data_IF_603967509320
#
_entry.id   IF_603967509320
#
_cell.length_a   1.000
_cell.length_b   1.000
_cell.length_c   1.000
_cell.angle_alpha   90.00
_cell.angle_beta   90.00
_cell.angle_gamma   90.00
#
_symmetry.space_group_name_H-M   'P 1'
#
loop_
_entity.id
_entity.type
_entity.pdbx_description
1 polymer ?
#
# COMPACT_ATOMS: atom_id res chain seq x y z
N UNK A 1 -22.67 10.99 17.14
CA UNK A 1 -22.19 10.08 16.12
C UNK A 1 -20.90 10.06 16.19
N UNK A 2 -20.48 8.65 15.73
CA UNK A 2 -19.31 8.12 16.21
C UNK A 2 -18.13 8.23 15.19
N UNK A 3 -17.94 9.57 15.14
CA UNK A 3 -16.92 10.41 13.69
C UNK A 3 -15.36 9.69 14.46
N UNK A 4 -15.40 8.87 15.39
CA UNK A 4 -14.20 8.20 15.63
C UNK A 4 -13.61 6.79 15.19
N UNK A 5 -14.65 5.94 15.21
CA UNK A 5 -14.38 4.99 14.80
C UNK A 5 -13.83 4.64 13.41
N UNK A 6 -14.50 5.37 12.45
CA UNK A 6 -13.68 5.51 10.89
C UNK A 6 -12.44 6.26 10.93
N UNK A 7 -12.22 7.29 11.81
CA UNK A 7 -10.80 7.30 11.60
C UNK A 7 -9.41 6.12 12.14
N UNK A 8 -9.59 5.54 12.72
CA UNK A 8 -9.08 4.18 13.30
C UNK A 8 -8.86 3.23 12.60
N UNK A 9 -9.71 3.14 11.94
CA UNK A 9 -10.28 1.83 10.94
C UNK A 9 -9.51 2.26 9.27
N UNK A 10 -9.43 3.32 8.88
CA UNK A 10 -9.14 4.13 7.54
C UNK A 10 -7.54 4.32 7.91
N UNK A 11 -6.83 4.19 9.23
CA UNK A 11 -5.55 4.14 9.24
C UNK A 11 -4.94 2.66 9.24
N UNK A 12 -5.77 1.89 9.93
CA UNK A 12 -5.68 0.07 10.34
C UNK A 12 -5.69 -0.77 8.91
N UNK A 13 -6.43 -0.04 8.18
CA UNK A 13 -6.99 -0.69 6.86
C UNK A 13 -5.41 -0.46 6.00
N UNK A 14 -4.97 1.23 6.10
CA UNK A 14 -3.90 1.45 4.82
C UNK A 14 -2.71 1.15 5.21
N UNK A 15 -2.73 0.91 6.59
CA UNK A 15 -1.15 -0.10 7.10
C UNK A 15 -1.52 -1.83 6.97
N UNK A 16 -2.90 -1.96 6.73
CA UNK A 16 -2.86 -3.96 6.26
C UNK A 16 -2.27 -3.35 5.17
N UNK A 17 -3.09 -2.37 3.91
CA UNK A 17 -2.77 -2.37 2.55
C UNK A 17 -1.18 -2.40 2.05
N UNK A 18 -0.74 -1.99 3.33
CA UNK A 18 0.89 -2.16 2.96
C UNK A 18 1.92 -2.75 2.94
N UNK A 19 1.37 -3.79 4.41
CA UNK A 19 1.99 -4.93 4.26
C UNK A 19 1.08 -6.32 3.35
N UNK A 20 0.48 -5.92 3.12
CA UNK A 20 -0.23 -7.19 1.51
C UNK A 20 0.58 -6.76 0.74
N UNK A 21 1.14 -5.31 0.55
CA UNK A 21 1.89 -5.17 -0.98
C UNK A 21 3.64 -5.43 -0.59
N UNK A 22 3.83 -5.57 0.56
CA UNK A 22 5.39 -5.93 0.70
C UNK A 22 5.18 -7.08 0.99
N UNK A 23 4.38 -8.09 1.70
CA UNK A 23 4.65 -9.61 1.54
C UNK A 23 4.62 -9.84 -0.12
N UNK A 24 3.60 -9.61 -0.83
CA UNK A 24 3.48 -9.69 -2.39
C UNK A 24 4.76 -9.41 -3.14
N UNK A 25 5.29 -8.16 -2.58
CA UNK A 25 7.03 -7.97 -3.30
C UNK A 25 7.64 -8.59 -3.12
N UNK A 26 7.81 -9.03 -1.43
CA UNK A 26 9.09 -9.92 -1.14
C UNK A 26 8.83 -11.35 -1.71
N UNK A 27 7.33 -11.96 -2.47
CA UNK A 27 7.51 -13.13 -2.89
C UNK A 27 7.89 -13.04 -4.73
N UNK A 28 8.35 -11.77 -5.21
CA UNK A 28 8.05 -11.24 -6.81
C UNK A 28 9.42 -12.23 -6.99
N UNK A 29 9.40 -13.04 -8.08
CA UNK A 29 10.68 -13.59 -8.63
C UNK A 29 10.76 -13.39 -10.34
N UNK A 30 11.88 -12.42 -10.25
CA UNK A 30 12.29 -11.52 -11.30
C UNK A 30 12.22 -12.52 -13.11
N UNK A 31 12.57 -14.14 -12.14
CA UNK A 31 12.96 -14.91 -13.78
C UNK A 31 12.08 -15.79 -13.35
N UNK A 32 11.15 -15.63 -12.81
CA UNK A 32 9.92 -16.82 -12.99
C UNK A 32 9.01 -16.56 -13.86
N UNK A 33 8.78 -17.81 -14.69
CA UNK A 33 7.03 -17.83 -15.64
C UNK A 33 5.90 -17.33 -15.20
N UNK A 34 6.06 -16.88 -13.51
CA UNK A 34 4.94 -16.71 -13.06
C UNK A 34 4.77 -14.85 -12.82
N UNK A 35 6.15 -14.16 -13.18
CA UNK A 35 6.58 -13.09 -12.63
C UNK A 35 5.30 -12.30 -13.41
N UNK A 36 4.88 -12.17 -14.29
CA UNK A 36 4.09 -11.25 -14.97
C UNK A 36 2.64 -11.83 -14.27
N UNK A 37 2.50 -12.47 -13.38
CA UNK A 37 1.00 -12.26 -12.83
C UNK A 37 0.99 -11.23 -11.24
N UNK A 38 2.37 -12.19 -11.02
CA UNK A 38 2.93 -11.74 -9.25
C UNK A 38 2.78 -9.90 -9.80
N UNK A 39 3.45 -9.32 -10.58
CA UNK A 39 3.35 -8.37 -10.84
C UNK A 39 2.20 -7.48 -11.16
N UNK A 40 1.21 -8.06 -12.00
CA UNK A 40 0.24 -7.73 -11.90
C UNK A 40 -0.83 -7.72 -10.54
N UNK A 41 -0.39 -8.46 -9.81
CA UNK A 41 -1.31 -8.90 -8.59
C UNK A 41 -0.88 -7.47 -7.39
N UNK A 42 0.44 -7.28 -7.02
CA UNK A 42 1.17 -6.17 -6.60
C UNK A 42 0.36 -5.39 -7.13
N UNK A 43 0.73 -5.11 -8.46
CA UNK A 43 -0.08 -3.88 -8.70
C UNK A 43 -1.25 -3.72 -8.48
N UNK A 44 -2.15 -4.28 -8.24
CA UNK A 44 -3.35 -3.99 -7.86
C UNK A 44 -3.39 -3.83 -6.31
N UNK A 45 -2.75 -4.53 -5.43
CA UNK A 45 -2.76 -3.84 -4.13
C UNK A 45 -2.34 -3.09 -3.80
N UNK A 46 -1.33 -2.86 -4.70
CA UNK A 46 -0.41 -1.24 -4.27
C UNK A 46 -1.62 -0.33 -4.45
N UNK A 47 -2.15 -0.19 -5.82
CA UNK A 47 -3.60 0.82 -6.40
C UNK A 47 -4.53 0.75 -5.09
N UNK A 48 -4.90 -0.22 -4.33
CA UNK A 48 -5.99 -0.55 -3.33
C UNK A 48 -5.51 -0.03 -1.72
N UNK A 49 -4.15 0.17 -1.70
CA UNK A 49 -3.56 0.73 -0.72
C UNK A 49 -3.11 1.97 -1.06
N UNK A 50 -3.34 2.52 -1.94
CA UNK A 50 -2.72 3.87 -2.09
C UNK A 50 -4.38 4.47 -2.08
N UNK A 51 -5.59 3.98 -1.91
CA UNK A 51 -6.90 4.45 -2.26
C UNK A 51 -7.11 4.75 -0.35
N UNK A 52 -7.25 3.11 0.31
CA UNK A 52 -6.69 3.15 1.81
C UNK A 52 -6.13 4.41 2.62
N UNK A 53 -4.70 4.77 1.84
CA UNK A 53 -4.11 5.78 1.89
C UNK A 53 -4.58 6.92 2.32
N UNK A 54 -5.58 7.06 0.85
CA UNK A 54 -6.00 8.62 1.04
C UNK A 54 -7.07 8.75 1.70
N UNK A 55 -7.95 7.88 1.47
CA UNK A 55 -9.41 8.05 2.88
C UNK A 55 -8.33 8.14 3.85
N UNK A 56 -7.31 7.73 4.34
CA UNK A 56 -6.70 7.88 6.44
C UNK A 56 -6.07 9.11 6.31
N UNK A 57 -5.33 9.86 5.40
CA UNK A 57 -5.14 11.23 4.85
C UNK A 57 -6.24 11.86 5.76
N UNK A 58 -7.55 11.77 4.88
CA UNK A 58 -8.84 13.24 4.97
C UNK A 58 -8.86 13.31 6.53
N UNK A 59 -8.61 12.05 7.36
CA UNK A 59 -8.96 11.86 8.68
C UNK A 59 -7.93 11.83 10.01
N UNK A 60 -6.61 11.78 9.44
CA UNK A 60 -5.34 11.40 10.09
C UNK A 60 -4.94 12.60 10.78
N UNK A 61 -4.48 11.90 11.99
CA UNK A 61 -3.65 13.11 12.59
C UNK A 61 -2.19 13.57 12.44
N UNK A 62 -1.49 14.61 12.08
CA UNK A 62 -0.48 15.03 11.42
C UNK A 62 0.67 14.25 11.80
N UNK A 63 1.12 12.91 12.98
CA UNK A 63 1.90 11.83 12.87
C UNK A 63 1.59 10.73 12.11
N UNK A 64 0.12 10.72 12.18
CA UNK A 64 -0.28 9.46 11.08
C UNK A 64 -0.40 10.02 9.99
N UNK A 65 -0.80 11.03 9.42
CA UNK A 65 -0.28 11.68 7.60
C UNK A 65 1.47 11.47 7.37
N UNK A 66 2.39 11.53 8.24
CA UNK A 66 4.03 12.04 7.99
C UNK A 66 3.85 10.17 7.81
N UNK A 67 3.28 9.32 8.26
CA UNK A 67 3.60 7.84 8.22
C UNK A 67 2.92 7.35 6.71
N UNK A 68 1.61 7.76 7.07
CA UNK A 68 1.06 7.55 5.80
C UNK A 68 1.55 7.83 4.15
N UNK A 69 1.87 9.47 4.16
CA UNK A 69 2.40 9.86 3.44
C UNK A 69 4.00 9.07 3.02
N UNK A 70 4.95 8.16 4.11
CA UNK A 70 5.54 7.38 3.50
C UNK A 70 5.59 5.93 2.60
N UNK A 71 4.21 5.72 3.51
CA UNK A 71 3.59 4.44 3.02
C UNK A 71 3.28 4.80 1.16
N UNK A 72 2.83 6.04 0.88
CA UNK A 72 2.49 5.98 -0.72
C UNK A 72 4.45 6.28 -1.40
N UNK A 73 5.14 6.74 -0.74
CA UNK A 73 6.42 6.85 -1.35
C UNK A 73 7.03 5.25 -1.04
N UNK A 74 6.63 4.63 -0.45
CA UNK A 74 7.39 3.17 -0.42
C UNK A 74 6.47 2.16 -1.80
N UNK A 75 5.69 2.30 -1.59
CA UNK A 75 4.17 1.67 -3.18
C UNK A 75 5.16 2.12 -3.73
N UNK A 76 5.11 3.55 -4.08
CA UNK A 76 5.64 3.40 -5.42
C UNK A 76 7.25 2.91 -5.99
N UNK A 77 7.58 2.89 -5.12
CA UNK A 77 8.88 2.52 -4.74
C UNK A 77 9.13 0.94 -5.30
N UNK A 78 8.40 0.41 -4.57
CA UNK A 78 7.95 -1.07 -4.87
C UNK A 78 7.75 -1.47 -6.35
N UNK A 79 6.69 -0.76 -6.87
CA UNK A 79 5.79 -1.00 -8.45
C UNK A 79 6.98 -0.14 -8.95
N UNK A 80 7.66 1.03 -8.83
CA UNK A 80 9.02 1.43 -10.19
C UNK A 80 10.13 0.56 -10.07
N UNK A 81 10.80 -0.69 -8.87
CA UNK A 81 11.88 -1.58 -9.12
C UNK A 81 11.23 -2.58 -9.96
N UNK A 82 10.05 -3.39 -9.73
CA UNK A 82 9.62 -4.34 -10.44
C UNK A 82 9.33 -3.69 -11.66
N UNK A 83 9.03 -2.95 -12.01
CA UNK A 83 8.44 -2.39 -13.41
C UNK A 83 10.29 -1.92 -14.49
N UNK A 84 11.45 -1.75 -13.66
CA UNK A 84 12.58 -1.62 -14.24
C UNK A 84 12.98 -2.67 -15.06
N UNK A 85 12.45 -4.33 -15.10
CA UNK A 85 13.14 -5.35 -15.58
C UNK A 85 11.64 -5.73 -16.66
#
# INVERSE_FOLDING_TARGET
MPYHKDKQQAFQAAQQGMEDAQELYAEIVKDSASYGHQLKHLKQEVNEAYAQIENALEVASDHQRAQLERFQQDLRSMVDEVNQY
#
